data_IF_674636859677
#
_entry.id   IF_674636859677
#
_cell.length_a   1.000
_cell.length_b   1.000
_cell.length_c   1.000
_cell.angle_alpha   90.00
_cell.angle_beta   90.00
_cell.angle_gamma   90.00
#
_symmetry.space_group_name_H-M   'P 1'
#
loop_
_entity.id
_entity.type
_entity.pdbx_description
1 polymer ?
#
# COMPACT_ATOMS: atom_id res chain seq x y z
N UNK A 1 17.37 7.33 20.80
CA UNK A 1 16.11 6.59 20.53
C UNK A 1 16.34 5.84 19.01
N UNK A 2 15.98 5.03 18.94
CA UNK A 2 15.48 3.92 17.93
C UNK A 2 14.83 5.10 16.67
N UNK A 3 15.05 5.49 15.90
CA UNK A 3 13.73 5.82 14.64
C UNK A 3 12.48 4.58 14.99
N UNK A 4 11.19 4.90 15.04
CA UNK A 4 10.30 4.14 15.41
C UNK A 4 9.86 3.82 13.88
N UNK A 5 10.42 4.22 12.92
CA UNK A 5 9.90 4.54 11.32
C UNK A 5 11.30 3.53 10.82
N UNK A 6 11.88 3.14 11.28
CA UNK A 6 13.45 2.21 10.75
C UNK A 6 13.51 1.09 9.62
N UNK A 7 12.05 0.30 10.07
CA UNK A 7 11.70 -0.97 9.49
C UNK A 7 10.78 -0.01 8.07
N UNK A 8 9.92 0.67 8.06
CA UNK A 8 9.71 1.53 6.83
C UNK A 8 10.58 1.64 5.60
N UNK A 9 11.76 2.63 6.32
CA UNK A 9 12.93 2.99 5.60
C UNK A 9 13.73 1.83 5.06
N UNK A 10 13.96 1.02 5.66
CA UNK A 10 14.86 -0.35 5.24
C UNK A 10 14.14 -1.40 4.08
N UNK A 11 12.25 -1.33 4.48
CA UNK A 11 11.99 -1.58 3.12
C UNK A 11 11.41 -1.10 1.72
N UNK A 12 11.19 0.62 1.85
CA UNK A 12 11.28 1.26 1.15
C UNK A 12 12.70 1.98 0.08
N UNK A 13 13.65 1.70 0.83
CA UNK A 13 14.99 2.29 0.32
C UNK A 13 15.13 1.34 -0.70
N UNK A 14 15.00 -0.12 -1.29
CA UNK A 14 15.40 -0.86 -2.48
C UNK A 14 14.21 -0.03 -3.80
N UNK A 15 13.12 0.10 -3.22
CA UNK A 15 12.04 0.58 -4.25
C UNK A 15 11.98 1.71 -4.76
N UNK A 16 12.39 2.93 -3.97
CA UNK A 16 12.79 4.68 -4.25
C UNK A 16 13.30 4.91 -5.62
N UNK A 17 12.95 5.21 -6.09
CA UNK A 17 14.04 5.78 -7.50
C UNK A 17 13.51 4.22 -8.16
N UNK A 18 12.99 3.45 -8.30
CA UNK A 18 13.34 2.58 -9.10
C UNK A 18 11.52 2.23 -9.69
N UNK A 19 11.92 1.38 -11.30
CA UNK A 19 10.37 1.58 -12.43
C UNK A 19 9.58 0.50 -11.95
N UNK A 20 8.60 0.52 -11.39
CA UNK A 20 7.77 -0.68 -10.85
C UNK A 20 6.85 -1.33 -12.06
N UNK A 21 7.44 -2.29 -12.29
CA UNK A 21 7.36 -3.63 -13.12
C UNK A 21 6.12 -4.73 -12.64
N UNK A 22 5.63 -4.65 -11.71
CA UNK A 22 4.09 -5.14 -11.23
C UNK A 22 3.73 -4.54 -10.04
N UNK A 23 1.77 -4.65 -10.28
CA UNK A 23 1.63 -4.68 -8.91
C UNK A 23 0.20 -5.94 -8.63
N UNK A 24 0.54 -6.94 -7.19
CA UNK A 24 -0.25 -7.73 -7.38
C UNK A 24 -1.42 -7.41 -6.11
N UNK A 25 -2.61 -8.03 -6.36
CA UNK A 25 -3.53 -8.19 -5.52
C UNK A 25 -3.90 -9.34 -5.08
N UNK A 26 -3.13 -9.57 -3.42
CA UNK A 26 -3.42 -11.25 -2.70
C UNK A 26 -4.68 -10.75 -1.77
N UNK A 27 -5.89 -11.27 -2.18
CA UNK A 27 -6.91 -11.39 -1.34
C UNK A 27 -7.13 -12.96 -0.96
N UNK A 28 -7.72 -12.99 -0.20
CA UNK A 28 -7.75 -14.08 0.71
C UNK A 28 -8.98 -15.01 -0.32
N UNK A 29 -9.20 -16.21 -0.56
CA UNK A 29 -9.65 -16.72 -1.32
C UNK A 29 -11.71 -16.44 -1.48
N UNK A 30 -11.79 -16.22 -0.38
CA UNK A 30 -13.33 -15.50 -0.24
C UNK A 30 -13.88 -13.94 -0.94
N UNK A 31 -12.38 -13.50 -1.37
CA UNK A 31 -12.87 -12.06 -1.76
C UNK A 31 -12.12 -11.73 -2.78
N UNK A 32 -11.54 -12.97 -3.55
CA UNK A 32 -11.60 -13.18 -4.79
C UNK A 32 -12.05 -12.33 -5.98
N UNK A 33 -13.63 -13.22 -6.04
CA UNK A 33 -14.64 -12.45 -6.88
C UNK A 33 -14.89 -11.29 -6.76
N UNK A 34 -14.81 -10.68 -6.35
CA UNK A 34 -15.15 -9.28 -5.59
C UNK A 34 -14.35 -8.62 -5.83
N UNK A 35 -12.43 -8.61 -5.53
CA UNK A 35 -11.29 -8.42 -6.28
C UNK A 35 -11.29 -8.33 -7.71
N UNK A 36 -11.99 -9.28 -8.48
CA UNK A 36 -11.70 -9.51 -9.98
C UNK A 36 -13.26 -9.02 -10.28
N UNK A 37 -14.21 -8.72 -9.92
CA UNK A 37 -14.89 -8.18 -10.36
C UNK A 37 -14.64 -6.17 -10.12
N UNK A 38 -13.97 -5.86 -9.60
CA UNK A 38 -13.13 -4.82 -9.28
C UNK A 38 -12.51 -3.66 -9.68
N UNK A 39 -11.62 -4.85 -10.71
CA UNK A 39 -10.49 -4.64 -11.47
C UNK A 39 -10.12 -2.60 -11.91
N UNK A 40 -11.21 -2.88 -12.30
CA UNK A 40 -11.35 -1.21 -13.54
C UNK A 40 -12.15 -0.38 -12.34
N UNK A 41 -11.97 -0.18 -10.90
CA UNK A 41 -12.36 0.14 -10.02
C UNK A 41 -10.99 1.34 -9.66
N UNK A 42 -11.00 2.51 -9.66
CA UNK A 42 -10.20 3.13 -8.84
C UNK A 42 -9.91 3.23 -7.37
N UNK A 43 -10.60 2.55 -6.73
CA UNK A 43 -10.66 2.18 -5.15
C UNK A 43 -11.39 0.78 -4.91
N UNK A 44 -10.83 -0.02 -3.83
CA UNK A 44 -11.49 -1.27 -3.77
C UNK A 44 -10.82 -1.97 -2.20
N UNK A 45 -11.95 -2.72 -1.48
CA UNK A 45 -11.61 -3.37 -0.68
C UNK A 45 -11.17 -4.89 -0.65
N UNK A 46 -10.38 -5.61 0.26
CA UNK A 46 -10.04 -6.98 0.44
C UNK A 46 -9.18 -6.92 1.02
N UNK A 47 -9.57 -8.33 1.88
CA UNK A 47 -8.35 -8.85 3.16
C UNK A 47 -7.58 -9.91 2.57
N UNK A 48 -6.38 -9.26 2.74
CA UNK A 48 -4.87 -10.02 2.28
C UNK A 48 -4.25 -9.30 2.17
N UNK A 49 -3.22 -8.94 1.14
CA UNK A 49 -1.52 -8.21 1.21
C UNK A 49 -1.76 -7.63 -0.20
N UNK A 50 -1.01 -6.77 -0.36
CA UNK A 50 -0.77 -6.08 -1.84
C UNK A 50 0.95 -6.34 -1.84
N UNK A 51 1.47 -6.99 -3.07
CA UNK A 51 2.34 -7.47 -3.98
C UNK A 51 2.82 -5.76 -4.62
N UNK A 52 4.41 -5.22 -4.01
CA UNK A 52 4.87 -4.22 -4.77
C UNK A 52 5.67 -4.85 -5.79
N UNK A 53 6.59 -5.49 -7.08
CA UNK A 53 7.78 -5.60 -7.59
C UNK A 53 8.21 -4.23 -8.79
N UNK A 54 9.14 -3.89 -8.30
CA UNK A 54 9.68 -2.95 -9.25
C UNK A 54 10.67 -4.05 -9.89
N UNK A 55 11.19 -3.25 -10.79
CA UNK A 55 12.18 -3.88 -12.35
C UNK A 55 13.20 -4.42 -11.50
N UNK A 56 13.76 -3.35 -10.59
CA UNK A 56 14.89 -4.35 -9.94
C UNK A 56 14.46 -5.65 -9.20
N UNK A 57 13.85 -6.24 -9.01
CA UNK A 57 13.15 -7.43 -8.43
C UNK A 57 13.14 -7.32 -6.80
N UNK A 58 13.24 -6.39 -6.20
CA UNK A 58 13.12 -6.25 -5.05
C UNK A 58 11.30 -6.62 -4.97
N UNK A 59 11.08 -6.95 -3.55
CA UNK A 59 9.80 -7.36 -3.23
C UNK A 59 9.18 -6.53 -2.14
N UNK A 60 8.45 -6.07 -2.02
CA UNK A 60 7.63 -5.56 -0.73
C UNK A 60 6.32 -6.04 -0.64
N UNK A 61 5.47 -6.37 0.38
CA UNK A 61 4.02 -7.42 0.81
C UNK A 61 3.88 -5.55 1.73
N UNK A 62 2.78 -5.41 1.20
CA UNK A 62 1.73 -4.63 2.70
C UNK A 62 0.79 -5.43 2.70
N UNK A 63 0.68 -5.94 3.95
CA UNK A 63 -0.57 -6.26 4.61
C UNK A 63 -0.70 -5.70 6.59
N UNK A 64 -2.18 -6.36 6.92
CA UNK A 64 -2.42 -5.90 8.17
C UNK A 64 -1.89 -6.95 9.30
N UNK A 65 -1.85 -6.24 10.48
CA UNK A 65 -1.24 -7.55 11.25
C UNK A 65 -1.87 -6.64 12.68
N UNK A 66 -2.31 -7.77 13.77
CA UNK A 66 -3.12 -7.17 14.67
C UNK A 66 -1.94 -7.23 15.64
N UNK A 67 -2.22 -6.23 16.40
CA UNK A 67 -1.24 -5.79 17.40
C UNK A 67 -1.82 -5.12 19.04
N UNK A 68 -1.81 -6.67 19.84
CA UNK A 68 -2.92 -6.14 21.22
C UNK A 68 -4.37 -6.38 20.98
N UNK A 69 -4.56 -5.25 20.47
CA UNK A 69 -5.67 -4.32 20.27
C UNK A 69 -6.42 -3.56 19.21
N UNK A 70 -5.50 -3.16 18.07
CA UNK A 70 -5.57 -3.31 16.77
C UNK A 70 -5.03 -3.67 15.73
N UNK A 71 -5.16 -3.29 14.63
CA UNK A 71 -5.11 -3.63 13.25
C UNK A 71 -3.62 -2.40 12.53
N UNK A 72 -2.96 -3.08 12.57
CA UNK A 72 -2.28 -1.96 11.96
C UNK A 72 -1.55 -2.77 10.69
N UNK A 73 -1.20 -1.39 9.85
CA UNK A 73 -0.34 -1.80 8.00
C UNK A 73 0.99 -2.04 8.47
N UNK A 74 1.37 -3.23 7.89
CA UNK A 74 3.18 -3.46 7.87
C UNK A 74 3.78 -3.95 6.46
N UNK A 75 5.29 -3.61 6.80
CA UNK A 75 5.65 -3.44 5.63
C UNK A 75 6.79 -4.57 5.54
N UNK A 76 6.48 -5.83 4.68
CA UNK A 76 7.70 -7.07 4.70
C UNK A 76 8.08 -7.74 3.59
N UNK A 77 9.53 -7.86 3.50
CA UNK A 77 9.99 -8.50 2.67
C UNK A 77 9.48 -10.02 1.87
N UNK A 78 9.31 -10.62 2.94
CA UNK A 78 8.67 -11.51 2.96
C UNK A 78 7.07 -11.95 3.92
N UNK A 79 6.06 -12.67 3.20
CA UNK A 79 4.67 -12.88 3.65
C UNK A 79 4.75 -13.50 4.85
N UNK A 80 3.89 -13.32 5.68
CA UNK A 80 3.40 -14.40 6.94
C UNK A 80 2.67 -15.29 6.69
N UNK A 81 1.99 -15.21 6.06
CA UNK A 81 0.76 -15.64 5.55
C UNK A 81 1.03 -16.90 5.60
N UNK A 82 -0.22 -18.03 5.55
CA UNK A 82 0.14 -19.72 5.49
C UNK A 82 0.33 -19.77 3.81
N UNK A 83 1.29 -20.55 3.43
CA UNK A 83 0.99 -21.14 2.32
C UNK A 83 -0.63 -21.63 1.52
N UNK A 84 -0.58 -20.97 0.13
CA UNK A 84 -2.30 -21.08 -0.34
C UNK A 84 -3.33 -20.27 0.44
N UNK A 85 -3.24 -19.47 1.28
CA UNK A 85 -3.97 -18.65 1.73
C UNK A 85 -4.61 -17.58 1.38
N UNK A 86 -3.60 -17.08 -0.04
CA UNK A 86 -3.83 -16.05 -1.12
C UNK A 86 -3.68 -16.48 -2.23
N UNK A 87 -4.98 -15.88 -3.13
CA UNK A 87 -4.99 -15.96 -4.55
C UNK A 87 -4.03 -14.65 -5.44
N UNK A 88 -3.29 -14.82 -6.19
CA UNK A 88 -2.25 -14.05 -6.72
C UNK A 88 -3.22 -13.18 -7.99
N UNK A 89 -3.87 -11.95 -8.18
CA UNK A 89 -4.37 -11.50 -9.02
C UNK A 89 -3.33 -10.31 -9.58
N UNK A 90 -2.68 -10.37 -10.82
CA UNK A 90 -1.87 -9.00 -11.08
C UNK A 90 -2.94 -7.99 -11.49
N UNK A 91 -2.45 -6.71 -11.42
CA UNK A 91 -3.17 -5.52 -11.83
C UNK A 91 -3.11 -5.28 -13.06
N UNK A 92 -4.17 -5.47 -13.89
CA UNK A 92 -4.57 -5.33 -15.15
C UNK A 92 -3.69 -4.20 -15.88
N UNK A 93 -3.37 -3.04 -14.85
CA UNK A 93 -2.99 -1.65 -15.29
C UNK A 93 -3.77 -1.49 -16.95
N UNK A 94 -4.74 -1.27 -16.67
CA UNK A 94 -5.55 -0.79 -17.26
C UNK A 94 -6.73 0.56 -16.90
N UNK A 95 -7.58 1.29 -17.91
CA UNK A 95 -8.06 2.22 -16.68
C UNK A 95 -7.69 3.72 -15.82
N UNK A 96 -7.90 3.31 -14.47
CA UNK A 96 -7.12 4.07 -13.29
C UNK A 96 -5.39 3.93 -12.92
N UNK A 97 -5.60 3.01 -13.50
CA UNK A 97 -4.14 1.91 -13.13
C UNK A 97 -3.15 1.91 -13.92
N UNK A 98 -3.64 2.36 -14.68
CA UNK A 98 -2.56 2.89 -16.46
C UNK A 98 -1.24 3.21 -16.46
N UNK A 99 -1.13 4.34 -15.57
CA UNK A 99 0.35 4.74 -15.34
C UNK A 99 1.01 4.69 -14.61
N UNK A 100 1.07 3.75 -13.13
CA UNK A 100 1.11 3.11 -12.53
C UNK A 100 2.45 2.05 -13.26
N UNK A 101 2.26 1.49 -13.94
CA UNK A 101 3.17 0.48 -15.00
C UNK A 101 4.20 1.16 -15.13
N UNK A 102 5.38 0.58 -15.20
CA UNK A 102 6.81 1.35 -15.96
C UNK A 102 7.25 2.77 -15.06
N UNK A 103 6.36 3.15 -14.11
CA UNK A 103 6.68 4.60 -13.63
C UNK A 103 7.28 4.55 -12.76
N UNK A 104 7.85 5.23 -12.53
CA UNK A 104 9.06 5.34 -10.95
C UNK A 104 8.22 5.78 -9.79
N UNK A 105 8.57 4.83 -8.83
CA UNK A 105 8.67 5.32 -7.55
C UNK A 105 9.43 6.88 -6.55
N UNK A 106 9.15 8.00 -7.18
CA UNK A 106 9.39 9.05 -6.58
C UNK A 106 9.74 9.73 -4.76
N UNK A 107 7.82 8.99 -4.23
CA UNK A 107 7.71 9.47 -2.88
C UNK A 107 6.64 8.31 -2.26
N UNK A 108 7.19 8.32 -1.20
CA UNK A 108 6.36 7.27 -0.48
C UNK A 108 6.20 8.24 0.99
N UNK A 109 4.56 8.35 1.93
CA UNK A 109 4.11 9.08 2.72
C UNK A 109 3.28 8.46 3.71
N UNK A 110 3.76 8.01 4.90
CA UNK A 110 3.04 7.06 5.56
C UNK A 110 2.00 7.94 6.39
N UNK A 111 0.83 7.68 6.46
CA UNK A 111 0.10 7.97 7.68
C UNK A 111 -0.51 7.10 8.49
N UNK A 112 -0.36 7.94 9.78
CA UNK A 112 -1.12 7.03 11.11
C UNK A 112 -2.96 7.12 11.22
N UNK A 113 -3.24 6.61 11.85
CA UNK A 113 -4.26 6.76 12.56
C UNK A 113 -4.59 6.80 13.73
N UNK A 114 -5.77 7.40 14.60
CA UNK A 114 -5.65 7.30 15.99
C UNK A 114 -6.62 5.93 15.80
N UNK A 115 -5.78 5.15 16.99
CA UNK A 115 -6.99 4.12 17.92
C UNK A 115 -7.63 4.38 19.15
N UNK A 116 -8.98 3.42 19.05
CA UNK A 116 -9.56 3.34 20.61
C UNK A 116 -8.87 3.95 21.99
N UNK A 117 -7.05 3.69 21.90
CA UNK A 117 -6.48 3.79 23.29
C UNK A 117 -5.84 5.26 22.64
N UNK A 118 -5.87 6.27 21.76
CA UNK A 118 -5.41 7.20 21.51
C UNK A 118 -3.61 7.57 20.88
N UNK A 119 -3.70 6.45 21.00
CA UNK A 119 -2.02 5.76 20.70
C UNK A 119 -2.73 6.10 18.87
N UNK A 120 -1.08 6.48 18.25
CA UNK A 120 -1.05 6.49 16.53
C UNK A 120 -0.93 5.01 16.21
N UNK A 121 -1.39 4.20 15.33
CA UNK A 121 -0.80 3.34 14.59
C UNK A 121 -0.28 3.59 13.26
N UNK A 122 0.52 3.07 12.72
CA UNK A 122 0.48 3.32 10.90
C UNK A 122 -0.51 2.60 10.10
N UNK A 123 -1.57 2.93 9.74
CA UNK A 123 -2.71 2.40 9.27
C UNK A 123 -2.46 2.80 7.31
N UNK A 124 -2.23 3.72 6.87
CA UNK A 124 -1.84 3.68 5.36
C UNK A 124 -0.49 4.35 4.69
N UNK A 125 -0.53 4.10 3.77
CA UNK A 125 0.95 4.64 2.90
C UNK A 125 0.15 4.81 1.31
N UNK A 126 0.44 6.69 1.30
CA UNK A 126 0.21 6.98 -0.37
C UNK A 126 1.69 7.05 -0.95
N UNK A 127 1.73 6.41 -2.48
CA UNK A 127 2.72 6.27 -3.26
C UNK A 127 2.68 7.03 -4.13
N UNK A 128 3.85 7.78 -4.66
CA UNK A 128 4.15 9.19 -5.84
C UNK A 128 4.62 8.39 -6.71
N UNK A 129 3.96 7.95 -7.93
CA UNK A 129 4.87 7.70 -9.42
C UNK A 129 4.62 8.63 -10.62
N UNK A 130 6.08 8.84 -11.15
CA UNK A 130 6.35 9.53 -11.97
C UNK A 130 6.37 8.66 -13.40
N UNK A 131 5.49 8.79 -14.45
CA UNK A 131 5.58 8.55 -15.21
C UNK A 131 6.48 8.36 -16.81
N UNK A 132 6.89 10.03 -16.70
CA UNK A 132 7.93 10.62 -17.16
C UNK A 132 6.75 12.14 -17.59
N UNK A 133 5.68 11.90 -17.62
CA UNK A 133 4.94 13.32 -17.87
C UNK A 133 4.03 13.65 -16.88
N UNK A 134 3.50 12.87 -16.15
CA UNK A 134 2.71 13.52 -14.95
C UNK A 134 3.11 12.23 -13.25
N UNK A 135 2.80 12.91 -12.44
CA UNK A 135 2.37 12.32 -11.06
C UNK A 135 1.20 11.52 -11.10
N UNK A 136 1.62 10.63 -10.46
CA UNK A 136 0.25 9.99 -10.04
C UNK A 136 0.24 8.78 -8.94
N UNK A 137 -0.65 8.54 -8.34
CA UNK A 137 -0.37 8.65 -7.23
C UNK A 137 -1.48 7.42 -6.15
N UNK A 138 -1.13 6.25 -5.41
CA UNK A 138 -1.49 4.89 -5.15
C UNK A 138 -1.75 4.45 -3.72
N UNK A 139 -2.59 4.52 -2.98
CA UNK A 139 -2.74 4.14 -1.55
C UNK A 139 -2.85 2.70 -1.54
N UNK A 140 -2.52 2.37 -0.32
CA UNK A 140 -2.48 1.04 0.03
C UNK A 140 -2.77 1.11 2.13
N UNK A 141 -3.89 1.01 2.77
CA UNK A 141 -3.92 1.31 4.08
C UNK A 141 -4.98 0.25 4.31
N UNK A 142 -4.80 -0.13 5.78
CA UNK A 142 -5.60 -1.02 6.56
C UNK A 142 -6.69 -0.06 6.43
N UNK A 143 -8.60 -0.62 6.42
CA UNK A 143 -9.11 0.05 6.35
C UNK A 143 -10.53 -0.58 5.23
N UNK A 144 -11.47 0.18 5.41
CA UNK A 144 -12.76 -0.70 4.58
C UNK A 144 -13.57 0.56 3.43
N UNK A 145 -14.39 0.51 3.25
CA UNK A 145 -15.22 1.30 2.38
C UNK A 145 -15.07 2.63 2.32
N UNK A 146 -15.53 2.76 4.29
CA UNK A 146 -15.29 3.77 4.84
C UNK A 146 -14.00 5.03 5.63
N UNK A 147 -13.22 4.25 4.76
CA UNK A 147 -11.29 4.87 5.24
C UNK A 147 -10.63 3.53 5.69
N UNK A 148 -9.53 4.28 5.89
CA UNK A 148 -8.18 3.83 6.62
C UNK A 148 -8.20 3.92 7.99
N UNK A 149 -7.78 2.98 8.86
CA UNK A 149 -7.84 2.86 9.96
C UNK A 149 -7.47 1.62 10.93
N UNK A 150 -8.31 1.30 11.95
CA UNK A 150 -8.12 0.47 13.06
C UNK A 150 -9.10 -1.19 12.09
N UNK A 151 -8.88 -1.86 11.40
CA UNK A 151 -9.55 -2.78 10.19
C UNK A 151 -8.60 -4.29 9.90
N UNK A 152 -9.47 -5.40 9.12
CA UNK A 152 -8.68 -6.24 9.22
C UNK A 152 -8.83 -6.55 7.59
N UNK A 153 -9.04 -5.27 6.89
CA UNK A 153 -9.07 -5.36 5.50
C UNK A 153 -8.39 -4.23 4.67
N UNK A 154 -7.77 -4.40 3.55
CA UNK A 154 -6.92 -3.30 2.96
C UNK A 154 -7.73 -2.48 1.99
N UNK A 155 -7.92 -1.45 2.13
CA UNK A 155 -8.13 -0.25 1.36
C UNK A 155 -7.40 0.06 0.22
N UNK A 156 -7.45 0.23 -1.01
CA UNK A 156 -6.58 0.56 -1.68
C UNK A 156 -7.06 1.22 -2.87
N UNK A 157 -6.33 2.51 -3.39
CA UNK A 157 -6.69 3.68 -3.85
C UNK A 157 -5.93 4.09 -5.04
N UNK A 158 -6.18 4.18 -6.50
CA UNK A 158 -5.76 5.05 -7.55
C UNK A 158 -6.05 6.62 -7.73
N UNK A 159 -4.76 7.58 -7.95
CA UNK A 159 -5.50 8.86 -7.95
C UNK A 159 -6.46 9.06 -7.19
N UNK A 160 -7.11 9.05 -5.78
CA UNK A 160 -8.58 9.07 -5.26
C UNK A 160 -7.48 8.95 -3.72
N UNK A 161 -8.14 9.75 -2.94
CA UNK A 161 -7.79 9.96 -1.46
C UNK A 161 -9.02 9.18 -0.76
N UNK A 162 -7.96 8.23 0.54
CA UNK A 162 -9.30 7.89 1.17
C UNK A 162 -10.19 8.93 2.02
N UNK A 163 -11.47 8.54 2.41
CA UNK A 163 -12.85 9.29 2.53
C UNK A 163 -12.30 10.15 4.10
N UNK A 164 -11.63 9.39 4.55
CA UNK A 164 -11.48 9.96 5.93
C UNK A 164 -9.79 10.69 5.88
N UNK A 165 -9.04 10.62 4.78
CA UNK A 165 -7.66 11.19 4.97
C UNK A 165 -7.43 12.35 5.35
N UNK A 166 -8.47 13.55 5.80
CA UNK A 166 -8.37 14.55 6.99
C UNK A 166 -8.41 14.33 8.45
N UNK A 167 -8.26 13.15 8.29
CA UNK A 167 -8.38 12.75 10.01
C UNK A 167 -7.05 11.42 10.34
N UNK A 168 -6.00 11.29 9.35
CA UNK A 168 -5.07 10.89 9.22
C UNK A 168 -3.88 11.56 9.78
N UNK A 169 -2.76 11.23 10.02
CA UNK A 169 -1.26 11.88 10.49
C UNK A 169 -0.29 11.63 9.31
N UNK A 170 0.40 12.58 8.82
CA UNK A 170 1.65 12.59 8.17
C UNK A 170 2.40 11.74 8.98
N UNK A 171 3.19 11.10 9.30
CA UNK A 171 4.22 10.25 9.95
C UNK A 171 5.80 10.12 9.70
N UNK A 172 5.85 9.82 7.91
CA UNK A 172 6.88 9.99 7.50
C UNK A 172 6.80 10.03 6.24
N UNK A 173 7.84 11.10 5.38
CA UNK A 173 8.10 11.10 3.93
C UNK A 173 9.24 10.75 3.23
N UNK A 174 9.45 9.57 2.65
CA UNK A 174 10.60 8.95 2.21
C UNK A 174 10.34 9.55 0.76
N UNK A 175 11.76 10.41 0.37
CA UNK A 175 11.86 10.54 -1.42
C UNK A 175 13.02 9.89 -1.91
N UNK A 176 12.62 10.02 -3.40
CA UNK A 176 13.91 9.85 -4.39
C UNK A 176 15.24 10.77 -4.14
N UNK A 177 15.93 10.84 -3.35
CA UNK A 177 17.29 11.81 -3.09
C UNK A 177 17.78 12.33 -4.77
N UNK A 178 17.76 11.54 -5.55
CA UNK A 178 18.25 11.86 -6.92
C UNK A 178 17.60 13.25 -7.49
N UNK A 179 16.82 13.88 -7.19
CA UNK A 179 16.42 15.20 -7.71
C UNK A 179 17.86 16.18 -7.01
N UNK A 180 18.91 15.78 -7.96
CA UNK A 180 19.99 17.18 -8.44
C UNK A 180 20.20 16.74 -9.23
#
# INVERSE_FOLDING_TARGET
MTDPYSEWHDAYAPLLGAELGALAWLPITADTPDVVANLGASAFVFSGAVLIVPINGSQLHLTWSWKSQHYELTAARQLDWQADCLDRIRCAFDGPWEGIQGGRLTEVRLYAAPTCDGNLHVAGVRHTVFDGSDEIFFWIGCGDADGIGDHDDLWVGVNVEPANHADLVEVLVLSDQAKT
#
